data_IF_869076491363
#
_entry.id   IF_869076491363
#
_cell.length_a   1.000
_cell.length_b   1.000
_cell.length_c   1.000
_cell.angle_alpha   90.00
_cell.angle_beta   90.00
_cell.angle_gamma   90.00
#
_symmetry.space_group_name_H-M   'P 1'
#
loop_
_entity.id
_entity.type
_entity.pdbx_description
1 polymer ?
#
# COMPACT_ATOMS: atom_id res chain seq x y z
N UNK A 1 11.51 14.95 -14.10
CA UNK A 1 12.17 16.04 -13.28
C UNK A 1 11.81 15.05 -12.27
N UNK A 2 10.74 15.05 -11.84
CA UNK A 2 10.43 13.75 -10.52
C UNK A 2 11.05 12.07 -10.85
N UNK A 3 10.43 11.42 -12.27
CA UNK A 3 10.90 10.72 -12.52
C UNK A 3 12.65 10.07 -12.38
N UNK A 4 13.33 11.30 -12.89
CA UNK A 4 14.68 11.14 -12.58
C UNK A 4 15.02 11.23 -11.54
N UNK A 5 15.06 12.10 -10.31
CA UNK A 5 14.99 12.10 -9.16
C UNK A 5 14.89 10.66 -8.40
N UNK A 6 14.01 10.18 -8.55
CA UNK A 6 13.52 9.11 -7.76
C UNK A 6 14.41 7.97 -8.12
N UNK A 7 14.69 8.22 -9.50
CA UNK A 7 15.80 6.67 -10.07
C UNK A 7 16.77 7.11 -9.03
N UNK A 8 17.54 8.39 -9.15
CA UNK A 8 19.06 8.22 -8.68
C UNK A 8 19.14 8.05 -7.35
N UNK A 9 17.72 8.08 -6.55
CA UNK A 9 17.78 8.06 -5.08
C UNK A 9 17.29 6.71 -4.98
N UNK A 10 16.64 6.33 -5.78
CA UNK A 10 16.12 4.63 -5.69
C UNK A 10 17.51 4.06 -6.22
N UNK A 11 18.59 4.13 -7.00
CA UNK A 11 19.71 2.93 -7.44
C UNK A 11 20.80 3.14 -5.48
N UNK A 12 20.79 4.63 -4.96
CA UNK A 12 21.58 4.30 -4.49
C UNK A 12 20.63 3.61 -2.97
N UNK A 13 19.70 3.21 -3.03
CA UNK A 13 19.31 2.37 -2.03
C UNK A 13 18.80 1.21 -1.96
N UNK A 14 19.87 0.47 -3.16
CA UNK A 14 19.83 -0.50 -3.31
C UNK A 14 20.47 -1.25 -2.16
N UNK A 15 20.22 -2.43 -2.12
CA UNK A 15 20.75 -3.50 -1.21
C UNK A 15 21.41 -4.40 -1.61
N UNK A 16 22.10 -5.46 -0.76
CA UNK A 16 22.75 -6.95 -1.68
C UNK A 16 23.42 -7.06 -2.87
N UNK A 17 24.10 -7.76 -3.49
CA UNK A 17 24.64 -8.01 -4.42
C UNK A 17 23.51 -8.43 -5.56
N UNK A 18 22.31 -8.49 -5.75
CA UNK A 18 21.25 -8.24 -6.49
C UNK A 18 21.10 -7.00 -6.57
N UNK A 19 21.15 -5.73 -5.88
CA UNK A 19 21.17 -4.74 -5.38
C UNK A 19 19.31 -4.67 -5.90
N UNK A 20 19.13 -4.94 -4.94
CA UNK A 20 17.55 -5.05 -4.64
C UNK A 20 16.66 -3.66 -3.91
N UNK A 21 15.56 -3.23 -3.81
CA UNK A 21 15.03 -1.75 -3.15
C UNK A 21 14.13 -2.44 -2.78
N UNK A 22 14.83 -2.55 -1.30
CA UNK A 22 13.58 -2.60 -0.19
C UNK A 22 12.13 -1.69 -0.22
N UNK A 23 10.87 -2.28 -0.03
CA UNK A 23 10.01 -1.66 0.08
C UNK A 23 8.97 -2.31 0.94
N UNK A 24 8.26 -1.54 2.19
CA UNK A 24 7.28 -1.86 3.25
C UNK A 24 6.48 -1.99 2.32
N UNK A 25 5.56 -3.28 2.68
CA UNK A 25 3.57 -2.87 1.86
C UNK A 25 3.19 -3.28 2.97
N UNK A 26 2.34 -2.27 3.80
CA UNK A 26 0.97 -2.95 4.50
C UNK A 26 -0.36 -1.70 4.65
N UNK A 27 -1.15 -2.09 5.04
CA UNK A 27 -2.80 -1.89 4.43
C UNK A 27 -3.16 -1.54 6.35
N UNK A 28 -3.36 0.06 6.57
CA UNK A 28 -4.42 0.51 7.32
C UNK A 28 -5.74 0.77 7.12
N UNK A 29 -6.94 0.26 7.93
CA UNK A 29 -7.99 0.83 7.72
C UNK A 29 -8.24 2.06 8.91
N UNK A 30 -8.74 3.02 7.78
CA UNK A 30 -9.31 4.46 8.55
C UNK A 30 -10.97 4.70 8.55
N UNK A 31 -11.24 5.06 9.95
CA UNK A 31 -12.18 5.15 10.68
C UNK A 31 -12.67 6.55 9.82
N UNK A 32 -13.79 6.76 9.02
CA UNK A 32 -14.39 7.66 8.59
C UNK A 32 -15.35 8.87 9.28
N UNK A 33 -15.70 9.82 9.16
CA UNK A 33 -17.00 10.36 9.71
C UNK A 33 -18.22 10.06 9.63
N UNK A 34 -18.79 9.96 10.62
CA UNK A 34 -19.97 8.74 10.17
C UNK A 34 -21.61 9.68 9.99
N UNK A 35 -21.33 10.41 8.88
CA UNK A 35 -22.22 10.88 7.77
C UNK A 35 -22.88 9.88 6.99
N UNK A 36 -24.05 10.17 6.72
CA UNK A 36 -25.19 9.19 6.30
C UNK A 36 -24.49 9.12 4.15
N UNK A 37 -24.16 10.11 3.92
CA UNK A 37 -23.40 10.05 2.73
C UNK A 37 -22.14 9.39 2.32
N UNK A 38 -21.24 9.00 3.56
CA UNK A 38 -20.06 7.85 3.76
C UNK A 38 -20.77 6.64 4.05
N UNK A 39 -21.87 6.58 5.19
CA UNK A 39 -22.12 5.44 5.00
C UNK A 39 -22.68 5.06 3.61
N UNK A 40 -23.57 5.14 2.91
CA UNK A 40 -24.16 5.09 1.51
C UNK A 40 -22.71 4.49 0.51
N UNK A 41 -21.39 5.55 0.57
CA UNK A 41 -21.07 4.98 -0.45
C UNK A 41 -20.14 3.69 -0.05
N UNK A 42 -19.63 3.78 1.18
CA UNK A 42 -18.56 2.78 1.74
C UNK A 42 -18.87 1.46 2.03
N UNK A 43 -20.21 1.55 2.68
CA UNK A 43 -20.89 0.68 3.49
C UNK A 43 -20.29 0.43 4.82
N UNK A 44 -21.01 -0.48 5.35
CA UNK A 44 -20.47 -1.27 6.96
C UNK A 44 -19.51 -2.43 6.48
N UNK A 45 -18.23 -1.45 6.90
CA UNK A 45 -17.26 -2.59 7.39
C UNK A 45 -17.08 -3.22 8.65
N UNK A 46 -16.69 -4.60 8.91
CA UNK A 46 -16.83 -4.77 10.28
C UNK A 46 -17.96 -5.22 10.80
N UNK A 47 -17.95 -4.94 12.23
CA UNK A 47 -18.88 -5.54 12.78
C UNK A 47 -20.61 -4.45 12.44
N UNK A 48 -21.76 -5.06 13.15
CA UNK A 48 -23.10 -4.05 13.03
C UNK A 48 -22.73 -2.67 13.52
N UNK A 49 -23.45 -1.36 12.93
CA UNK A 49 -22.70 -0.04 13.63
C UNK A 49 -21.43 -0.13 13.76
N UNK A 50 -20.97 -0.53 12.47
CA UNK A 50 -19.31 0.42 12.68
C UNK A 50 -19.27 1.33 11.77
N UNK A 51 -18.37 2.42 12.22
CA UNK A 51 -18.49 3.75 10.96
C UNK A 51 -17.66 3.30 9.84
N UNK A 52 -18.39 4.39 8.81
CA UNK A 52 -17.67 3.87 7.27
C UNK A 52 -16.11 3.89 7.45
N UNK A 53 -15.75 2.90 6.72
CA UNK A 53 -14.04 2.75 6.88
C UNK A 53 -13.64 2.70 5.45
N UNK A 54 -12.19 3.60 5.48
CA UNK A 54 -11.50 3.61 4.06
C UNK A 54 -10.30 2.18 4.24
N UNK A 55 -9.35 1.92 3.25
CA UNK A 55 -8.16 1.01 3.49
C UNK A 55 -7.39 1.49 2.83
N UNK A 56 -6.15 2.45 3.61
CA UNK A 56 -5.07 2.97 3.18
C UNK A 56 -3.78 1.62 2.61
N UNK A 57 -3.43 1.71 1.27
CA UNK A 57 -2.07 0.50 1.24
C UNK A 57 -1.32 1.39 0.53
N UNK A 58 -0.37 1.15 1.20
CA UNK A 58 0.82 2.01 1.37
C UNK A 58 2.39 1.26 1.07
N UNK A 59 2.65 1.36 0.10
CA UNK A 59 4.13 0.80 -0.39
C UNK A 59 5.19 2.38 0.09
N UNK A 60 6.61 1.70 0.94
CA UNK A 60 7.05 2.64 2.03
C UNK A 60 8.05 2.21 1.68
N UNK A 61 9.36 3.00 0.88
CA UNK A 61 10.74 3.13 0.62
C UNK A 61 11.27 2.79 2.11
N UNK A 62 11.91 1.49 2.82
CA UNK A 62 12.27 1.10 4.15
C UNK A 62 13.72 1.90 4.55
N UNK A 63 14.81 1.94 3.60
CA UNK A 63 16.22 2.61 3.37
C UNK A 63 15.49 4.30 4.43
N UNK A 64 14.69 4.79 4.23
CA UNK A 64 14.33 6.12 4.23
C UNK A 64 12.94 6.49 4.69
N UNK A 65 12.19 5.70 4.99
CA UNK A 65 10.93 5.49 5.83
C UNK A 65 9.93 6.80 4.50
N UNK A 66 10.19 6.83 3.53
CA UNK A 66 9.49 7.42 2.52
C UNK A 66 8.20 6.65 2.06
N UNK A 67 7.33 7.60 1.42
CA UNK A 67 6.54 6.69 1.23
C UNK A 67 6.55 6.95 -0.41
N UNK A 68 6.61 5.76 -1.16
CA UNK A 68 6.84 5.75 -2.66
C UNK A 68 5.29 5.77 -3.13
N UNK A 69 4.76 4.97 -3.11
CA UNK A 69 2.90 4.83 -3.97
C UNK A 69 2.55 4.38 -2.62
N UNK A 70 1.07 4.96 -2.82
CA UNK A 70 -0.38 4.68 -2.24
C UNK A 70 -1.60 4.44 -2.61
N UNK A 71 -2.66 3.87 -2.31
CA UNK A 71 -4.05 3.65 -3.11
C UNK A 71 -5.38 3.73 -1.74
N UNK A 72 -6.10 4.80 -1.79
CA UNK A 72 -7.10 4.50 -0.80
C UNK A 72 -8.39 3.48 -1.57
N UNK A 73 -8.99 2.57 -0.65
CA UNK A 73 -9.98 1.20 -1.17
C UNK A 73 -11.60 1.64 0.11
N UNK A 74 -12.20 0.89 -0.02
CA UNK A 74 -13.30 1.29 0.86
C UNK A 74 -12.88 -0.04 1.65
N UNK A 75 -13.18 -0.04 3.22
CA UNK A 75 -13.24 -0.86 4.28
C UNK A 75 -13.40 -2.23 3.75
N UNK A 76 -14.51 -2.37 3.06
CA UNK A 76 -15.09 -4.13 2.59
C UNK A 76 -14.00 -3.81 1.18
N UNK A 77 -13.48 -3.89 0.71
CA UNK A 77 -12.49 -4.51 -0.08
C UNK A 77 -11.85 -5.18 0.33
N UNK A 78 -11.78 -6.35 -0.98
CA UNK A 78 -10.38 -7.40 -0.22
C UNK A 78 -9.16 -6.34 0.07
N UNK A 79 -8.27 -6.79 0.92
CA UNK A 79 -7.07 -6.54 1.42
C UNK A 79 -6.03 -6.64 0.13
N UNK A 80 -6.65 -7.67 -0.76
CA UNK A 80 -5.47 -8.00 -1.99
C UNK A 80 -5.62 -7.56 -3.61
N UNK A 81 -6.31 -6.48 -3.77
CA UNK A 81 -6.48 -5.88 -4.80
C UNK A 81 -5.86 -4.55 -5.36
N UNK A 82 -5.62 -3.91 -3.59
CA UNK A 82 -4.50 -2.59 -3.96
C UNK A 82 -3.21 -3.07 -3.64
N UNK A 83 -2.47 -4.03 -3.20
CA UNK A 83 -1.46 -4.19 -3.73
C UNK A 83 -0.93 -4.85 -5.36
N UNK A 84 -1.60 -5.86 -6.06
CA UNK A 84 -1.82 -5.58 -7.07
C UNK A 84 -2.12 -4.55 -8.49
N UNK A 85 -3.13 -3.83 -7.96
CA UNK A 85 -2.77 -1.79 -8.68
C UNK A 85 -1.56 -1.24 -8.41
N UNK A 86 -0.79 -1.45 -7.44
CA UNK A 86 0.58 -1.06 -6.87
C UNK A 86 1.79 -1.48 -7.35
N UNK A 87 1.74 -2.90 -7.57
CA UNK A 87 2.92 -3.36 -8.79
C UNK A 87 3.15 -2.77 -9.96
N UNK A 88 2.83 -2.24 -10.71
CA UNK A 88 2.83 -1.38 -11.92
C UNK A 88 3.73 -0.42 -11.31
N UNK A 89 3.60 0.18 -10.19
CA UNK A 89 4.08 1.08 -9.43
C UNK A 89 5.52 1.01 -9.24
N UNK A 90 6.39 0.10 -9.01
CA UNK A 90 7.41 -0.35 -8.35
C UNK A 90 8.86 0.20 -9.25
N UNK A 91 9.69 0.19 -8.53
CA UNK A 91 10.92 0.10 -8.96
C UNK A 91 11.50 -0.86 -9.73
N UNK A 92 12.23 -1.16 -10.73
CA UNK A 92 13.28 -2.35 -10.72
C UNK A 92 13.62 -2.90 -9.49
N UNK A 93 13.86 -4.30 -9.85
CA UNK A 93 14.38 -5.00 -8.89
C UNK A 93 13.91 -4.37 -7.30
N UNK A 94 12.63 -4.20 -7.17
CA UNK A 94 12.05 -3.75 -5.96
C UNK A 94 11.91 -5.65 -4.91
N UNK A 95 12.09 -5.46 -3.94
CA UNK A 95 12.18 -6.46 -3.05
C UNK A 95 10.90 -5.99 -1.94
N UNK A 96 9.41 -6.47 -1.87
CA UNK A 96 8.73 -6.13 -1.06
C UNK A 96 8.89 -7.22 0.19
N UNK A 97 8.52 -6.24 1.13
CA UNK A 97 8.35 -6.61 3.19
C UNK A 97 6.94 -6.28 3.15
N UNK A 98 6.50 -7.64 3.55
CA UNK A 98 5.21 -7.45 3.94
C UNK A 98 4.80 -8.50 5.16
N UNK A 99 3.79 -8.20 5.54
CA UNK A 99 3.25 -9.46 6.93
C UNK A 99 3.22 -10.82 6.10
N UNK A 100 2.64 -11.85 6.79
CA UNK A 100 2.86 -12.97 6.68
C UNK A 100 1.16 -13.28 5.86
N UNK A 101 0.10 -12.51 6.13
CA UNK A 101 -0.77 -12.40 5.21
C UNK A 101 -0.86 -12.36 3.71
N UNK A 102 0.35 -11.65 3.56
CA UNK A 102 0.88 -11.80 1.88
C UNK A 102 1.22 -13.25 1.57
N UNK A 103 1.73 -14.18 1.97
CA UNK A 103 2.32 -15.13 2.12
C UNK A 103 1.62 -16.42 1.24
N UNK A 104 1.60 -17.05 0.10
CA UNK A 104 0.51 -18.18 -0.53
C UNK A 104 0.08 -17.27 -2.07
N UNK A 105 -0.04 -16.35 -2.58
CA UNK A 105 -0.82 -15.67 -3.28
C UNK A 105 0.16 -15.19 -4.75
N UNK A 106 -0.58 -15.83 -5.68
CA UNK A 106 0.03 -15.38 -7.43
C UNK A 106 0.04 -13.89 -7.02
N UNK A 107 0.90 -13.25 -7.06
CA UNK A 107 0.94 -11.60 -7.78
C UNK A 107 0.83 -11.16 -8.85
#
# INVERSE_FOLDING_TARGET
LRGQLAQRFVDALRIGKGGYVPLGCDGSRLECPRSRQLQARLGEAGKTDSPPMMVLSALVLLPLGLLWSWRLGKGTASEHDPLRSLLGTLPQRALIVADAFYQGYDL
#
